data_IF_265131277844
#
_entry.id   IF_265131277844
#
_cell.length_a   1.000
_cell.length_b   1.000
_cell.length_c   1.000
_cell.angle_alpha   90.00
_cell.angle_beta   90.00
_cell.angle_gamma   90.00
#
_symmetry.space_group_name_H-M   'P 1'
#
loop_
_entity.id
_entity.type
_entity.pdbx_description
1 polymer ?
#
# COMPACT_ATOMS: atom_id res chain seq x y z
N UNK A 1 -4.16 13.18 -22.03
CA UNK A 1 -4.47 13.52 -21.18
C UNK A 1 -4.42 11.76 -20.56
N UNK A 2 -4.23 11.13 -19.53
CA UNK A 2 -4.52 10.29 -18.74
C UNK A 2 -6.00 9.48 -18.66
N UNK A 3 -6.77 8.33 -19.52
CA UNK A 3 -8.23 8.21 -19.19
C UNK A 3 -7.68 7.39 -17.68
N UNK A 4 -8.51 7.97 -16.42
CA UNK A 4 -8.95 7.44 -15.63
C UNK A 4 -9.48 6.62 -15.07
N UNK A 5 -10.52 5.96 -15.90
CA UNK A 5 -11.46 4.80 -15.85
C UNK A 5 -10.61 3.63 -16.42
N UNK A 6 -8.96 3.70 -16.55
CA UNK A 6 -8.57 2.45 -17.48
C UNK A 6 -8.59 1.59 -16.26
N UNK A 7 -8.24 0.65 -16.29
CA UNK A 7 -7.22 -0.33 -14.85
C UNK A 7 -6.22 -0.63 -15.76
N UNK A 8 -5.23 -0.16 -14.81
CA UNK A 8 -3.90 0.12 -14.94
C UNK A 8 -3.08 -1.20 -14.53
N UNK A 9 -2.51 -2.38 -14.80
CA UNK A 9 -1.94 -3.63 -14.14
C UNK A 9 -0.57 -3.21 -13.52
N UNK A 10 -0.88 -4.15 -12.17
CA UNK A 10 0.38 -4.37 -11.88
C UNK A 10 1.78 -3.82 -11.80
N UNK A 11 1.96 -4.77 -12.92
CA UNK A 11 3.14 -4.70 -13.97
C UNK A 11 3.53 -3.51 -14.43
N UNK A 12 2.76 -2.37 -14.65
CA UNK A 12 2.94 -1.56 -15.74
C UNK A 12 3.13 -0.58 -14.49
N UNK A 13 2.19 -0.23 -13.17
CA UNK A 13 1.96 0.73 -12.66
C UNK A 13 3.09 0.94 -11.47
N UNK A 14 3.81 -0.73 -10.90
CA UNK A 14 4.89 -0.33 -10.08
C UNK A 14 5.97 0.41 -10.91
N UNK A 15 6.60 0.23 -11.52
CA UNK A 15 7.64 0.85 -12.50
C UNK A 15 7.59 1.84 -12.48
N UNK A 16 6.47 2.55 -13.07
CA UNK A 16 6.13 3.87 -12.71
C UNK A 16 6.10 4.82 -11.82
N UNK A 17 5.40 3.90 -10.89
CA UNK A 17 5.26 4.71 -9.20
C UNK A 17 7.03 4.76 -8.34
N UNK A 18 7.58 3.83 -9.01
CA UNK A 18 8.90 3.44 -8.13
C UNK A 18 10.37 4.92 -8.80
N UNK A 19 9.68 4.89 -10.37
CA UNK A 19 10.76 5.99 -11.14
C UNK A 19 10.36 7.57 -11.06
N UNK A 20 8.81 8.12 -10.20
CA UNK A 20 8.22 8.96 -10.00
C UNK A 20 8.47 9.34 -8.24
N UNK A 21 8.65 8.04 -7.98
CA UNK A 21 8.80 8.29 -6.46
C UNK A 21 7.31 8.36 -5.90
N UNK A 22 5.80 8.04 -6.32
CA UNK A 22 4.97 7.75 -5.80
C UNK A 22 4.72 6.92 -5.01
N UNK A 23 5.45 5.70 -5.51
CA UNK A 23 5.65 4.52 -4.61
C UNK A 23 5.66 4.71 -2.46
N UNK A 24 6.14 5.81 -2.25
CA UNK A 24 6.53 6.42 -1.04
C UNK A 24 5.26 6.65 -0.48
N UNK A 25 4.50 7.75 -0.93
CA UNK A 25 3.17 7.99 -0.54
C UNK A 25 2.49 6.94 -0.66
N UNK A 26 2.32 6.36 -1.74
CA UNK A 26 1.04 5.16 -2.18
C UNK A 26 0.98 4.63 -0.80
N UNK A 27 2.22 3.76 -0.79
CA UNK A 27 2.33 2.57 0.29
C UNK A 27 2.33 3.03 1.61
N UNK A 28 2.24 4.37 2.15
CA UNK A 28 1.97 5.27 3.21
C UNK A 28 0.60 4.73 3.28
N UNK A 29 -0.18 5.38 2.21
CA UNK A 29 -1.76 5.50 1.89
C UNK A 29 -2.39 3.55 2.17
N UNK A 30 -2.01 3.10 1.60
CA UNK A 30 -2.15 1.84 2.03
C UNK A 30 -1.82 0.99 2.96
N UNK A 31 -0.67 1.20 3.99
CA UNK A 31 -0.83 0.70 5.31
C UNK A 31 -1.65 1.27 6.13
N UNK A 32 -1.89 2.23 6.03
CA UNK A 32 -3.05 2.74 6.53
C UNK A 32 -4.67 2.60 6.36
N UNK A 33 -4.66 2.59 5.24
CA UNK A 33 -5.84 1.74 4.27
C UNK A 33 -5.84 0.42 5.21
N UNK A 34 -4.98 -0.29 5.17
CA UNK A 34 -4.59 -1.67 5.69
C UNK A 34 -4.93 -2.20 7.01
N UNK A 35 -4.75 -1.01 8.07
CA UNK A 35 -5.07 -1.07 9.42
C UNK A 35 -6.67 -0.61 9.70
N UNK A 36 -6.86 0.11 8.79
CA UNK A 36 -8.23 0.83 9.06
C UNK A 36 -9.40 -0.69 8.23
N UNK A 37 -9.16 -1.23 7.52
CA UNK A 37 -9.78 -2.40 7.05
C UNK A 37 -9.91 -3.53 8.22
N UNK A 38 -8.75 -3.92 8.76
CA UNK A 38 -8.67 -4.73 9.98
C UNK A 38 -9.75 -3.82 11.08
N UNK A 39 -9.37 -2.93 11.45
CA UNK A 39 -10.61 -2.67 12.39
C UNK A 39 -12.05 -3.12 11.78
N UNK A 40 -11.91 -2.68 10.99
CA UNK A 40 -13.16 -2.81 10.30
C UNK A 40 -13.97 -4.51 10.27
N UNK A 41 -13.31 -5.19 9.73
CA UNK A 41 -13.38 -6.67 10.16
C UNK A 41 -13.15 -7.12 11.84
N UNK A 42 -12.39 -6.46 12.75
CA UNK A 42 -12.52 -7.08 14.31
C UNK A 42 -13.57 -6.57 14.42
N UNK A 43 -14.69 -5.28 14.09
CA UNK A 43 -15.73 -4.75 14.72
C UNK A 43 -16.69 -5.92 14.21
N UNK A 44 -16.39 -6.32 12.76
CA UNK A 44 -17.89 -7.17 12.59
C UNK A 44 -17.46 -8.51 12.84
N UNK A 45 -17.10 -9.08 13.49
CA UNK A 45 -16.06 -9.70 14.82
C UNK A 45 -15.97 -11.10 13.69
N UNK A 46 -14.79 -10.92 12.61
CA UNK A 46 -14.27 -11.56 11.71
C UNK A 46 -13.08 -11.84 12.67
N UNK A 47 -12.50 -13.28 12.26
CA UNK A 47 -11.30 -13.90 13.02
C UNK A 47 -10.00 -13.21 12.13
N UNK A 48 -9.18 -12.81 12.87
CA UNK A 48 -7.91 -11.78 12.39
C UNK A 48 -7.46 -12.67 11.74
N UNK A 49 -6.68 -12.12 10.07
CA UNK A 49 -6.14 -12.63 9.60
C UNK A 49 -4.83 -12.17 9.23
N UNK A 50 -3.58 -13.23 8.85
CA UNK A 50 -2.55 -12.35 8.76
C UNK A 50 -2.70 -11.51 7.16
N UNK A 51 -1.83 -10.51 7.17
CA UNK A 51 -1.94 -9.80 5.89
C UNK A 51 -0.29 -9.69 5.44
N UNK A 52 -0.21 -10.37 4.33
CA UNK A 52 0.84 -9.24 4.05
C UNK A 52 1.00 -8.46 2.87
N UNK A 53 1.57 -7.54 2.98
CA UNK A 53 1.69 -6.19 1.92
C UNK A 53 3.44 -6.36 1.10
N UNK A 54 2.92 -6.27 -0.20
CA UNK A 54 4.36 -6.02 -0.87
C UNK A 54 4.85 -4.53 -0.99
N UNK A 55 6.49 -4.51 -0.25
CA UNK A 55 7.26 -3.49 -0.22
C UNK A 55 8.13 -3.12 -1.37
N UNK A 56 8.44 -2.10 -1.89
CA UNK A 56 9.48 -1.61 -2.75
C UNK A 56 10.59 -1.84 -2.27
N UNK A 57 12.22 -1.95 -2.93
CA UNK A 57 13.32 -2.29 -1.97
C UNK A 57 13.81 -0.78 -2.03
N UNK A 58 12.93 0.30 -2.14
CA UNK A 58 12.88 1.55 -2.08
C UNK A 58 12.83 1.98 -0.63
N UNK A 59 11.43 1.18 -0.14
CA UNK A 59 10.73 1.33 0.79
C UNK A 59 11.36 0.89 2.37
N UNK A 60 12.13 -0.44 1.80
CA UNK A 60 12.46 -1.16 3.01
C UNK A 60 13.49 -0.65 3.19
N UNK A 61 14.08 0.08 2.96
CA UNK A 61 15.71 0.91 3.05
C UNK A 61 15.68 1.94 4.11
N UNK A 62 14.32 2.87 4.04
CA UNK A 62 13.92 3.62 4.47
C UNK A 62 13.98 3.06 6.10
N UNK A 63 14.41 3.98 6.46
CA UNK A 63 14.67 3.17 8.27
C UNK A 63 13.28 3.54 9.41
N UNK A 64 12.61 4.32 8.82
CA UNK A 64 11.40 5.03 9.73
C UNK A 64 10.11 3.98 9.10
N UNK A 65 10.15 2.95 8.70
CA UNK A 65 8.50 1.82 8.11
C UNK A 65 8.10 1.80 9.26
N UNK A 66 8.46 1.31 10.14
CA UNK A 66 7.63 1.16 11.20
C UNK A 66 7.12 2.67 12.56
N UNK A 67 8.15 3.71 12.16
CA UNK A 67 7.39 5.20 12.46
C UNK A 67 6.59 5.59 12.41
N UNK A 68 5.05 5.27 12.93
CA UNK A 68 3.87 5.77 13.19
C UNK A 68 2.83 4.72 12.40
N UNK A 69 2.87 3.66 12.87
CA UNK A 69 1.75 2.64 13.03
C UNK A 69 1.11 2.69 14.23
#
# INVERSE_FOLDING_TARGET
>A
MVDINQSILYREFIPLAENTGLIIPLSKWILESVCQQIRQWEKLGLTPVAISINLSSKQFQQANLAENS
#
